data_IF_289682241152
#
_entry.id   IF_289682241152
#
_cell.length_a   1.000
_cell.length_b   1.000
_cell.length_c   1.000
_cell.angle_alpha   90.00
_cell.angle_beta   90.00
_cell.angle_gamma   90.00
#
_symmetry.space_group_name_H-M   'P 1'
#
loop_
_entity.id
_entity.type
_entity.pdbx_description
1 polymer ?
#
# COMPACT_ATOMS: atom_id res chain seq x y z
N UNK A 1 -5.63 -32.94 -90.62
CA UNK A 1 -4.03 -32.28 -90.00
C UNK A 1 -4.55 -31.09 -89.06
N UNK A 2 -3.76 -31.23 -88.09
CA UNK A 2 -3.61 -30.78 -86.43
C UNK A 2 -4.35 -29.36 -86.55
N UNK A 3 -4.35 -29.38 -85.19
CA UNK A 3 -4.59 -27.97 -84.25
C UNK A 3 -3.60 -26.80 -84.40
N UNK A 4 -3.42 -25.76 -83.85
CA UNK A 4 -3.45 -25.35 -82.29
C UNK A 4 -4.60 -24.61 -81.88
N UNK A 5 -5.13 -25.02 -80.96
CA UNK A 5 -4.29 -24.57 -79.69
C UNK A 5 -5.59 -23.14 -79.01
N UNK A 6 -6.71 -23.41 -78.07
CA UNK A 6 -7.11 -22.69 -77.31
C UNK A 6 -6.36 -22.36 -76.20
N UNK A 7 -5.65 -21.54 -76.14
CA UNK A 7 -4.29 -21.73 -74.65
C UNK A 7 -5.10 -20.43 -73.92
N UNK A 8 -5.82 -19.49 -74.14
CA UNK A 8 -6.50 -18.04 -73.26
C UNK A 8 -7.73 -18.08 -72.38
N UNK A 9 -7.57 -19.24 -71.57
CA UNK A 9 -8.57 -19.25 -70.98
C UNK A 9 -8.61 -19.90 -69.47
N UNK A 10 -7.25 -19.51 -69.14
CA UNK A 10 -6.79 -19.98 -67.57
C UNK A 10 -6.77 -18.95 -66.50
N UNK A 11 -6.91 -17.32 -67.13
CA UNK A 11 -6.49 -16.73 -66.20
C UNK A 11 -7.90 -15.73 -65.82
N UNK A 12 -8.95 -16.76 -66.09
CA UNK A 12 -10.36 -15.80 -65.93
C UNK A 12 -11.46 -16.38 -65.10
N UNK A 13 -10.63 -17.27 -63.49
CA UNK A 13 -11.64 -17.14 -62.33
C UNK A 13 -10.87 -17.16 -61.45
N UNK A 14 -11.45 -16.07 -60.54
CA UNK A 14 -10.93 -15.66 -59.63
C UNK A 14 -11.53 -13.77 -58.90
N UNK A 15 -12.63 -13.17 -59.72
CA UNK A 15 -13.58 -11.97 -59.22
C UNK A 15 -14.49 -12.33 -58.42
N UNK A 16 -14.70 -13.78 -57.68
CA UNK A 16 -15.13 -13.66 -56.71
C UNK A 16 -14.69 -13.92 -55.20
N UNK A 17 -13.65 -14.13 -54.60
CA UNK A 17 -12.79 -13.66 -53.34
C UNK A 17 -13.07 -12.20 -52.91
N UNK A 18 -12.77 -11.67 -53.69
CA UNK A 18 -12.39 -9.87 -53.03
C UNK A 18 -13.34 -9.35 -52.23
N UNK A 19 -14.82 -9.96 -52.18
CA UNK A 19 -15.67 -9.67 -51.06
C UNK A 19 -15.60 -10.33 -49.64
N UNK A 20 -14.88 -11.98 -49.65
CA UNK A 20 -14.58 -12.67 -48.44
C UNK A 20 -13.43 -12.30 -48.38
N UNK A 21 -12.40 -11.81 -48.91
CA UNK A 21 -10.96 -11.49 -48.34
C UNK A 21 -10.74 -10.47 -47.33
N UNK A 22 -11.63 -9.53 -47.72
CA UNK A 22 -11.78 -8.55 -46.87
C UNK A 22 -12.34 -8.28 -45.71
N UNK A 23 -12.88 -9.01 -45.03
CA UNK A 23 -13.62 -9.20 -43.75
C UNK A 23 -12.38 -10.22 -43.13
N UNK A 24 -12.01 -11.24 -43.82
CA UNK A 24 -11.00 -12.16 -43.50
C UNK A 24 -9.15 -11.01 -43.06
N UNK A 25 -8.79 -10.23 -43.65
CA UNK A 25 -8.03 -9.07 -43.37
C UNK A 25 -8.57 -8.66 -42.43
N UNK A 26 -9.43 -7.89 -42.22
CA UNK A 26 -10.16 -7.12 -41.23
C UNK A 26 -10.33 -7.72 -40.05
N UNK A 27 -10.71 -8.97 -39.86
CA UNK A 27 -10.63 -9.88 -38.78
C UNK A 27 -8.91 -9.90 -38.32
N UNK A 28 -7.92 -10.22 -39.01
CA UNK A 28 -6.63 -10.69 -39.07
C UNK A 28 -6.19 -9.33 -38.58
N UNK A 29 -6.37 -7.86 -38.86
CA UNK A 29 -5.71 -6.69 -38.20
C UNK A 29 -6.06 -6.47 -36.89
N UNK A 30 -7.74 -6.71 -36.69
CA UNK A 30 -8.24 -6.34 -35.67
C UNK A 30 -7.35 -7.64 -34.43
N UNK A 31 -7.38 -8.69 -35.02
CA UNK A 31 -6.45 -10.09 -34.43
C UNK A 31 -5.03 -9.30 -34.08
N UNK A 32 -4.43 -9.36 -34.77
CA UNK A 32 -2.96 -8.45 -34.51
C UNK A 32 -3.31 -7.48 -33.62
N UNK A 33 -4.27 -6.29 -33.90
CA UNK A 33 -4.49 -5.43 -32.87
C UNK A 33 -4.82 -5.23 -31.34
N UNK A 34 -5.29 -6.33 -31.12
CA UNK A 34 -5.94 -6.70 -30.21
C UNK A 34 -4.63 -7.84 -29.61
N UNK A 35 -4.01 -8.55 -29.85
CA UNK A 35 -2.97 -9.01 -29.35
C UNK A 35 -1.88 -7.96 -28.81
N UNK A 36 -1.57 -7.02 -29.66
CA UNK A 36 -0.65 -5.83 -29.49
C UNK A 36 -0.81 -5.12 -28.40
N UNK A 37 -2.41 -4.69 -28.41
CA UNK A 37 -2.94 -4.32 -26.67
C UNK A 37 -2.79 -4.94 -25.65
N UNK A 38 -3.22 -6.11 -25.95
CA UNK A 38 -3.00 -7.40 -24.54
C UNK A 38 -1.78 -7.62 -24.20
N UNK A 39 -0.25 -7.69 -25.34
CA UNK A 39 0.65 -7.55 -24.82
C UNK A 39 1.49 -5.98 -24.04
N UNK A 40 0.93 -5.13 -24.48
CA UNK A 40 1.22 -3.86 -24.06
C UNK A 40 0.49 -3.60 -22.53
N UNK A 41 -0.56 -3.89 -22.62
CA UNK A 41 -1.59 -3.80 -21.15
C UNK A 41 -0.57 -4.93 -19.98
N UNK A 42 -0.37 -6.11 -20.40
CA UNK A 42 0.35 -7.22 -20.08
C UNK A 42 1.70 -6.65 -19.18
N UNK A 43 2.49 -5.41 -19.73
CA UNK A 43 3.96 -5.27 -19.47
C UNK A 43 3.52 -3.63 -18.59
N UNK A 44 2.06 -2.95 -19.13
CA UNK A 44 1.79 -1.74 -17.95
C UNK A 44 1.06 -2.41 -16.53
N UNK A 45 1.21 -3.31 -16.19
CA UNK A 45 0.49 -4.29 -15.40
C UNK A 45 1.58 -4.19 -14.25
N UNK A 46 2.93 -4.68 -14.89
CA UNK A 46 4.31 -5.12 -14.36
C UNK A 46 4.83 -3.46 -13.44
N UNK A 47 4.36 -2.47 -14.40
CA UNK A 47 5.14 -1.07 -13.77
C UNK A 47 4.33 -0.86 -12.73
N UNK A 48 3.04 -1.13 -12.51
CA UNK A 48 1.79 -0.30 -11.39
C UNK A 48 2.18 -1.27 -10.22
N UNK A 49 2.20 -2.44 -10.35
CA UNK A 49 2.86 -3.15 -8.78
C UNK A 49 3.69 -3.00 -8.21
N UNK A 50 5.10 -2.32 -9.23
CA UNK A 50 6.18 -2.09 -8.52
C UNK A 50 6.13 -0.69 -7.87
N UNK A 51 5.21 0.50 -8.01
CA UNK A 51 4.61 1.97 -7.75
C UNK A 51 4.00 1.50 -6.76
N UNK A 52 3.05 0.95 -6.50
CA UNK A 52 1.87 0.40 -5.29
C UNK A 52 2.78 -0.43 -4.13
N UNK A 53 3.77 -1.07 -4.60
CA UNK A 53 4.61 -1.84 -3.61
C UNK A 53 5.74 -0.99 -3.22
N UNK A 54 5.53 0.15 -3.78
CA UNK A 54 6.97 1.04 -3.54
C UNK A 54 6.07 2.22 -2.14
N UNK A 55 5.51 2.34 -2.39
CA UNK A 55 4.31 3.40 -1.82
C UNK A 55 3.98 2.70 -0.35
N UNK A 56 3.70 1.17 -0.48
CA UNK A 56 3.50 0.21 0.27
C UNK A 56 4.83 0.34 1.46
N UNK A 57 6.06 -0.11 0.71
CA UNK A 57 7.26 -0.15 1.62
C UNK A 57 7.42 1.11 2.17
N UNK A 58 7.13 2.46 1.92
CA UNK A 58 7.85 3.21 2.38
C UNK A 58 6.57 3.90 3.64
N UNK A 59 5.07 3.72 3.28
CA UNK A 59 4.69 3.69 4.89
C UNK A 59 4.31 2.73 5.77
N UNK A 60 4.73 1.43 5.19
CA UNK A 60 4.87 -0.10 6.41
C UNK A 60 6.52 0.56 7.07
N UNK A 61 7.74 0.94 6.19
CA UNK A 61 8.57 1.24 7.28
C UNK A 61 8.78 2.63 8.17
N UNK A 62 7.87 3.37 7.78
CA UNK A 62 7.31 4.81 8.89
C UNK A 62 6.88 4.21 9.79
N UNK A 63 5.73 3.48 9.65
CA UNK A 63 4.94 3.16 11.06
C UNK A 63 5.66 1.88 11.84
N UNK A 64 6.42 0.66 11.03
CA UNK A 64 7.31 0.02 11.83
C UNK A 64 8.24 0.78 12.43
N UNK A 65 8.85 2.29 12.16
CA UNK A 65 9.66 2.68 12.60
C UNK A 65 9.49 3.38 14.38
N UNK A 66 8.04 3.95 14.24
CA UNK A 66 7.11 4.47 14.97
C UNK A 66 6.73 3.62 16.11
N UNK A 67 6.53 2.38 15.59
CA UNK A 67 6.07 1.07 16.71
C UNK A 67 7.34 0.69 17.40
N UNK A 68 8.50 0.90 16.84
CA UNK A 68 9.78 0.33 17.51
C UNK A 68 9.83 1.25 18.44
N UNK A 69 9.90 3.22 18.29
CA UNK A 69 9.43 4.10 19.18
C UNK A 69 8.95 4.12 20.29
N UNK A 70 7.87 3.55 19.95
CA UNK A 70 6.73 3.66 21.28
C UNK A 70 7.16 2.29 21.54
N UNK A 71 7.09 1.26 21.69
CA UNK A 71 7.58 0.31 22.25
C UNK A 71 8.91 0.64 23.49
N UNK A 72 10.38 1.17 22.72
CA UNK A 72 11.04 1.63 23.59
C UNK A 72 10.88 2.36 24.73
N UNK A 73 9.76 3.33 24.07
CA UNK A 73 10.10 4.84 25.39
C UNK A 73 8.71 3.85 26.20
N UNK A 74 7.92 2.86 25.91
CA UNK A 74 6.79 2.18 26.96
C UNK A 74 7.69 1.64 28.07
N UNK A 75 8.82 0.89 27.37
CA UNK A 75 9.75 0.01 28.46
C UNK A 75 10.61 1.00 29.17
N UNK A 76 11.53 1.75 28.80
CA UNK A 76 11.84 3.09 29.67
C UNK A 76 10.92 3.86 30.61
N UNK A 77 9.78 4.42 29.92
CA UNK A 77 8.82 4.64 31.00
C UNK A 77 8.71 3.91 32.30
N UNK A 78 8.15 2.12 32.29
CA UNK A 78 7.87 1.22 32.95
C UNK A 78 9.15 0.98 34.02
N UNK A 79 10.24 0.63 33.54
CA UNK A 79 11.76 1.02 33.90
C UNK A 79 11.57 2.46 34.91
N UNK A 80 11.74 3.78 34.43
CA UNK A 80 11.71 4.70 35.27
C UNK A 80 10.68 4.96 36.30
N UNK A 81 9.35 4.30 36.07
CA UNK A 81 8.47 4.54 36.73
C UNK A 81 8.12 2.89 37.98
N UNK A 82 8.79 2.47 38.02
CA UNK A 82 8.94 1.10 38.13
C UNK A 82 9.22 1.56 40.07
N UNK A 83 8.50 0.85 40.87
CA UNK A 83 8.29 1.73 42.51
C UNK A 83 9.21 1.36 42.95
N UNK A 84 10.05 -0.28 42.36
CA UNK A 84 11.28 -0.46 43.35
C UNK A 84 12.77 0.42 43.26
N UNK A 85 12.61 0.43 42.05
CA UNK A 85 13.92 1.70 41.44
C UNK A 85 13.38 2.87 42.22
N UNK A 86 11.98 3.63 42.08
CA UNK A 86 12.37 4.48 42.95
C UNK A 86 12.59 4.78 44.35
N UNK A 87 11.90 3.87 44.95
CA UNK A 87 12.14 3.36 46.34
C UNK A 87 13.75 3.02 46.49
N UNK A 88 14.73 2.62 45.69
CA UNK A 88 15.85 2.26 45.99
C UNK A 88 16.73 3.85 45.76
N UNK A 89 16.42 4.25 44.54
CA UNK A 89 17.22 5.51 44.56
C UNK A 89 16.66 6.91 45.66
N UNK A 90 15.74 6.51 46.25
CA UNK A 90 15.30 7.62 47.21
C UNK A 90 16.05 6.94 48.47
N UNK A 91 16.19 6.09 48.82
CA UNK A 91 17.12 5.29 49.95
C UNK A 91 18.35 5.62 49.46
N UNK A 92 19.19 5.58 48.57
CA UNK A 92 20.41 6.17 48.11
C UNK A 92 20.50 7.40 48.39
N UNK A 93 19.65 8.13 48.11
CA UNK A 93 19.79 10.12 48.34
C UNK A 93 19.69 9.91 49.72
N UNK A 94 19.30 8.97 50.31
CA UNK A 94 19.09 9.42 52.48
C UNK A 94 17.43 9.69 52.60
N UNK A 95 16.55 9.78 52.08
CA UNK A 95 14.85 9.75 51.95
C UNK A 95 14.74 8.40 52.88
N UNK A 96 13.92 8.62 53.91
CA UNK A 96 13.11 8.15 54.59
C UNK A 96 11.52 7.35 54.66
N UNK A 97 11.15 6.32 54.29
CA UNK A 97 9.49 6.84 54.21
C UNK A 97 8.92 6.92 55.10
N UNK A 98 8.17 7.84 55.12
CA UNK A 98 7.39 8.77 55.77
C UNK A 98 6.46 7.59 56.61
N UNK A 99 5.82 7.95 57.35
CA UNK A 99 4.84 7.17 58.49
C UNK A 99 3.56 7.19 58.11
N UNK A 100 2.54 6.20 57.77
CA UNK A 100 1.52 6.20 57.09
C UNK A 100 0.73 7.65 57.80
N UNK A 101 0.46 7.67 58.98
CA UNK A 101 0.05 9.18 60.15
C UNK A 101 0.07 10.64 59.35
N UNK A 102 1.50 10.46 58.65
CA UNK A 102 1.39 12.10 58.15
C UNK A 102 1.27 12.34 56.84
N UNK A 103 0.46 10.94 56.10
CA UNK A 103 0.69 10.97 54.66
C UNK A 103 -1.46 11.96 54.88
N UNK A 104 -1.28 13.27 54.28
CA UNK A 104 -2.89 13.61 54.00
C UNK A 104 -2.99 13.40 52.60
N UNK A 105 -4.39 12.92 52.16
CA UNK A 105 -4.71 12.55 51.10
C UNK A 105 -5.45 14.15 50.98
N UNK A 106 -4.95 14.41 49.88
CA UNK A 106 -5.94 15.67 49.04
C UNK A 106 -6.66 15.41 47.95
N UNK A 107 -7.54 15.47 47.72
CA UNK A 107 -8.99 15.10 47.04
C UNK A 107 -8.32 15.82 45.65
N UNK A 108 -8.42 15.03 44.54
CA UNK A 108 -8.02 14.98 43.16
C UNK A 108 -8.98 15.66 42.80
N UNK A 109 -8.07 17.42 42.82
CA UNK A 109 -8.70 18.50 41.97
C UNK A 109 -8.57 17.94 40.14
N UNK A 110 -10.00 17.64 39.69
CA UNK A 110 -10.27 17.52 38.33
C UNK A 110 -9.14 18.22 37.77
N UNK A 111 -8.36 17.61 37.05
CA UNK A 111 -7.17 18.30 35.73
C UNK A 111 -7.44 18.74 34.55
N UNK A 112 -8.23 19.66 34.57
CA UNK A 112 -9.16 20.43 33.93
C UNK A 112 -7.82 21.29 32.62
N UNK A 113 -6.47 20.29 32.45
CA UNK A 113 -5.65 20.69 32.20
C UNK A 113 -4.42 19.37 31.75
N UNK A 114 -4.70 18.33 30.96
CA UNK A 114 -3.96 17.19 30.54
C UNK A 114 -5.22 17.34 28.82
N UNK A 115 -3.24 18.38 28.69
CA UNK A 115 -3.95 17.95 27.19
C UNK A 115 -4.25 16.35 26.38
N UNK A 116 -5.50 16.41 25.64
CA UNK A 116 -5.46 14.53 25.82
C UNK A 116 -4.42 13.99 25.47
N UNK A 117 -3.87 13.26 26.27
CA UNK A 117 -3.05 11.88 25.65
C UNK A 117 -3.41 11.60 23.88
N UNK A 118 -2.33 12.52 23.37
CA UNK A 118 -2.61 12.60 21.65
C UNK A 118 -2.78 11.65 21.20
N UNK A 119 -3.98 11.27 20.79
CA UNK A 119 -5.01 10.53 20.08
C UNK A 119 -3.94 9.75 19.12
N UNK A 120 -3.84 8.70 19.16
CA UNK A 120 -3.29 7.95 17.99
C UNK A 120 -3.40 7.94 17.20
N UNK A 121 -2.94 8.88 16.03
CA UNK A 121 -3.59 9.53 14.81
C UNK A 121 -4.53 8.74 13.92
N UNK A 122 -5.71 8.34 14.28
CA UNK A 122 -6.58 7.79 13.32
C UNK A 122 -7.05 8.47 12.18
N UNK A 123 -6.78 10.10 12.39
CA UNK A 123 -7.00 11.22 11.36
C UNK A 123 -7.19 10.96 9.66
N UNK A 124 -5.58 9.96 9.65
CA UNK A 124 -5.39 10.18 8.31
C UNK A 124 -6.45 8.98 7.90
N UNK A 125 -7.03 7.99 8.40
CA UNK A 125 -8.12 6.99 7.72
C UNK A 125 -9.35 7.57 7.03
N UNK A 126 -10.03 8.75 8.13
CA UNK A 126 -11.02 9.41 7.47
C UNK A 126 -11.07 10.45 6.44
N UNK A 127 -9.89 10.64 5.82
CA UNK A 127 -9.60 12.05 5.17
C UNK A 127 -9.84 12.01 3.82
N UNK A 128 -9.72 10.39 3.35
CA UNK A 128 -9.68 9.61 2.29
C UNK A 128 -10.79 9.25 1.36
N UNK A 129 -12.22 8.85 2.48
CA UNK A 129 -13.03 8.49 2.16
C UNK A 129 -14.23 9.59 1.63
N UNK A 130 -13.64 11.04 1.77
CA UNK A 130 -14.51 12.04 1.22
C UNK A 130 -13.93 12.57 -0.23
N UNK A 131 -13.16 12.34 -1.23
CA UNK A 131 -13.07 12.63 -2.50
C UNK A 131 -13.22 11.59 -3.22
#
# INVERSE_FOLDING_TARGET
MSSPVSVYRIFRRGHGEAAAVRPVVIALVLLALALTIAGVTRVKRQHEVLRLGYELSRTSEHVRKLRETRRQLELEHATLSSPERIRKLATELGMTPVAPDRIRVIGRREVASRPPAAEPPTTIARQMERR
#
